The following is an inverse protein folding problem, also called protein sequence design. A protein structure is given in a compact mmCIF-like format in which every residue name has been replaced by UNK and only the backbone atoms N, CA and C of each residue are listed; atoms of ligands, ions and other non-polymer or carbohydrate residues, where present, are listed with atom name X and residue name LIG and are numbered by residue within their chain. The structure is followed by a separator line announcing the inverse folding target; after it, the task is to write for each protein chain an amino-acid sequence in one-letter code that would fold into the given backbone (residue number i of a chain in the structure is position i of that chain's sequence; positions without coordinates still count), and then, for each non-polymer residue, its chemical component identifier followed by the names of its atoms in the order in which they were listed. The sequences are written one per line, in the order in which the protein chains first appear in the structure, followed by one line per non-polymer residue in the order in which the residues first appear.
data_IF_743895376668
#
_entry.id   IF_743895376668
#
_cell.length_a   1.000
_cell.length_b   1.000
_cell.length_c   1.000
_cell.angle_alpha   90.00
_cell.angle_beta   90.00
_cell.angle_gamma   90.00
#
_symmetry.space_group_name_H-M   'P 1'
#
loop_
_entity.id
_entity.type
_entity.pdbx_description
1 polymer ?
#
# COMPACT_ATOMS: atom_id res chain seq x y z
N UNK A 1 -1.71 23.31 -24.39
CA UNK A 1 -0.55 23.67 -23.75
C UNK A 1 -0.82 23.12 -22.40
N UNK A 2 -0.33 21.72 -21.72
CA UNK A 2 -0.90 21.87 -20.25
C UNK A 2 0.25 22.45 -19.62
N UNK A 3 -0.64 23.27 -18.59
CA UNK A 3 0.23 23.86 -17.66
C UNK A 3 0.16 23.20 -16.19
N UNK A 4 0.96 22.40 -15.90
CA UNK A 4 1.40 21.62 -14.68
C UNK A 4 1.51 22.93 -13.70
N UNK A 5 1.01 22.09 -12.58
CA UNK A 5 1.18 23.33 -11.30
C UNK A 5 3.07 23.06 -10.75
N UNK A 6 3.03 24.25 -10.29
CA UNK A 6 4.58 24.60 -10.11
C UNK A 6 4.78 24.09 -9.17
N UNK A 7 3.94 23.75 -7.99
CA UNK A 7 4.23 22.98 -6.64
C UNK A 7 4.11 21.69 -6.97
N UNK A 8 3.58 21.22 -7.97
CA UNK A 8 3.81 19.38 -8.22
C UNK A 8 5.51 19.48 -8.46
N UNK A 9 6.03 19.96 -8.93
CA UNK A 9 7.41 20.77 -10.00
C UNK A 9 8.78 19.88 -8.90
N UNK A 10 8.22 21.41 -8.03
CA UNK A 10 8.84 21.55 -7.03
C UNK A 10 8.93 20.76 -5.79
N UNK A 11 8.06 19.53 -5.74
CA UNK A 11 8.17 18.01 -5.42
C UNK A 11 9.20 17.63 -5.43
N UNK A 12 9.00 16.95 -7.29
CA UNK A 12 9.01 16.22 -7.91
C UNK A 12 10.72 16.14 -7.33
N UNK A 13 11.49 17.76 -7.40
CA UNK A 13 12.75 18.19 -7.93
C UNK A 13 13.43 17.79 -6.20
N UNK A 14 12.55 17.88 -5.55
CA UNK A 14 12.86 17.72 -3.59
C UNK A 14 13.07 16.45 -3.52
N UNK A 15 12.40 15.26 -4.17
CA UNK A 15 12.45 13.87 -4.34
C UNK A 15 13.79 13.39 -4.74
N UNK A 16 14.15 14.42 -6.23
CA UNK A 16 15.48 13.94 -7.05
C UNK A 16 16.83 14.31 -6.15
N UNK A 17 16.89 15.67 -5.23
CA UNK A 17 17.70 16.25 -4.68
C UNK A 17 17.81 14.91 -3.53
N UNK A 18 16.94 14.44 -3.05
CA UNK A 18 17.00 13.34 -2.11
C UNK A 18 17.09 12.35 -2.31
N UNK A 19 17.93 12.13 -3.41
CA UNK A 19 18.11 10.87 -4.54
C UNK A 19 17.20 9.89 -4.49
N UNK A 20 15.83 9.82 -4.62
CA UNK A 20 14.63 9.35 -4.54
C UNK A 20 13.94 9.32 -5.86
N UNK A 21 14.23 8.10 -6.45
CA UNK A 21 13.47 8.31 -8.55
C UNK A 21 11.86 8.53 -8.09
N UNK A 22 11.42 9.05 -8.36
CA UNK A 22 9.87 9.72 -8.73
C UNK A 22 9.06 8.65 -9.25
N UNK A 23 9.68 8.08 -10.44
CA UNK A 23 9.35 6.79 -11.03
C UNK A 23 10.07 5.85 -11.11
N UNK A 24 10.06 4.52 -9.55
CA UNK A 24 10.88 3.64 -9.81
C UNK A 24 9.99 2.81 -10.49
N UNK A 25 10.81 1.52 -11.05
CA UNK A 25 10.41 0.73 -11.77
C UNK A 25 10.68 -0.27 -11.09
N UNK A 26 9.90 -2.05 -10.94
CA UNK A 26 10.74 -3.31 -10.86
C UNK A 26 9.98 -3.50 -9.29
N UNK A 27 8.72 -2.86 -8.65
CA UNK A 27 8.28 -3.08 -7.43
C UNK A 27 7.31 -4.61 -7.80
N UNK A 28 8.05 -5.51 -6.98
CA UNK A 28 7.51 -7.18 -7.10
C UNK A 28 6.37 -6.55 -5.97
N UNK A 29 5.45 -7.36 -6.64
CA UNK A 29 4.23 -7.40 -5.91
C UNK A 29 3.77 -8.80 -5.59
N UNK A 30 3.59 -9.64 -4.49
CA UNK A 30 3.22 -10.40 -3.98
C UNK A 30 1.65 -11.08 -3.59
N UNK A 31 0.37 -10.13 -3.49
CA UNK A 31 -0.44 -10.00 -2.93
C UNK A 31 -1.29 -9.06 -3.56
N UNK A 32 -2.41 -9.14 -3.74
CA UNK A 32 -3.88 -8.09 -3.98
C UNK A 32 -4.79 -7.94 -2.53
N UNK A 33 -5.19 -6.97 -2.61
CA UNK A 33 -5.98 -6.39 -1.78
C UNK A 33 -6.94 -7.54 -1.83
N UNK A 34 -7.25 -7.80 -2.49
CA UNK A 34 -8.88 -8.88 -2.90
C UNK A 34 -8.14 -10.05 -2.25
N UNK A 35 -7.28 -10.28 -2.51
CA UNK A 35 -6.47 -11.83 -1.80
C UNK A 35 -6.32 -11.90 -0.49
N UNK A 36 -5.83 -10.86 0.01
CA UNK A 36 -5.86 -10.74 1.32
C UNK A 36 -6.76 -10.69 1.94
N UNK A 37 -7.98 -10.17 1.75
CA UNK A 37 -9.06 -10.22 2.12
C UNK A 37 -10.04 -11.33 2.27
N UNK A 38 -9.87 -12.09 1.30
CA UNK A 38 -10.33 -13.45 0.94
C UNK A 38 -9.77 -14.45 2.16
N UNK A 39 -8.02 -14.18 2.23
CA UNK A 39 -7.41 -15.17 2.85
C UNK A 39 -7.73 -15.19 4.19
N UNK A 40 -7.79 -13.65 4.82
CA UNK A 40 -7.66 -13.22 6.33
C UNK A 40 -9.37 -13.40 6.69
N UNK A 41 -10.56 -14.00 5.67
CA UNK A 41 -11.71 -13.60 6.16
C UNK A 41 -12.02 -14.26 7.10
N UNK A 42 -12.50 -13.98 8.31
CA UNK A 42 -13.46 -14.57 9.39
C UNK A 42 -11.91 -14.75 10.48
N UNK A 43 -10.46 -14.02 10.02
CA UNK A 43 -9.74 -14.00 11.26
C UNK A 43 -10.50 -13.15 12.05
N UNK A 44 -10.52 -13.31 13.46
CA UNK A 44 -10.40 -12.36 14.42
C UNK A 44 -9.51 -12.05 15.37
N UNK A 45 -8.79 -12.48 15.47
CA UNK A 45 -7.76 -12.80 16.07
C UNK A 45 -6.11 -12.82 15.68
N UNK A 46 -5.63 -12.32 15.76
CA UNK A 46 -4.25 -11.85 14.88
C UNK A 46 -3.04 -13.36 15.81
N UNK A 47 -3.26 -14.09 16.71
CA UNK A 47 -2.60 -14.79 16.92
C UNK A 47 -3.32 -16.44 16.66
N UNK A 48 -4.49 -16.15 15.87
CA UNK A 48 -5.00 -17.49 15.70
C UNK A 48 -4.88 -17.83 14.45
N UNK A 49 -4.27 -17.07 13.32
CA UNK A 49 -4.05 -17.64 12.32
C UNK A 49 -2.92 -18.57 12.28
N UNK A 50 -3.75 -19.74 11.40
CA UNK A 50 -3.03 -21.27 12.17
C UNK A 50 -1.95 -21.45 10.98
N UNK A 51 -0.69 -20.71 11.11
CA UNK A 51 0.33 -21.24 10.84
C UNK A 51 1.09 -21.39 11.90
N UNK A 52 2.13 -22.77 12.15
CA UNK A 52 2.64 -23.09 13.03
C UNK A 52 4.13 -22.64 13.09
N UNK A 53 4.18 -21.48 13.36
CA UNK A 53 5.65 -20.79 13.96
C UNK A 53 5.53 -19.83 14.69
N UNK A 54 5.84 -19.72 15.97
CA UNK A 54 6.03 -18.53 16.59
C UNK A 54 7.10 -17.47 16.07
N UNK A 55 6.89 -16.86 14.88
CA UNK A 55 7.87 -16.04 13.92
C UNK A 55 7.32 -15.18 13.01
N UNK A 56 6.86 -13.94 13.19
CA UNK A 56 6.84 -12.65 12.24
C UNK A 56 4.90 -13.37 11.60
N UNK A 57 4.60 -11.97 11.34
CA UNK A 57 3.25 -11.66 10.72
C UNK A 57 4.05 -12.12 8.95
N UNK A 58 3.01 -12.79 8.28
CA UNK A 58 3.75 -12.72 6.43
C UNK A 58 3.74 -11.55 6.30
N UNK A 59 5.16 -11.57 5.46
CA UNK A 59 5.66 -10.41 4.80
C UNK A 59 4.96 -10.08 3.51
N UNK A 60 4.38 -9.33 3.51
CA UNK A 60 3.42 -8.63 2.04
C UNK A 60 3.86 -7.75 1.38
N UNK A 61 3.56 -7.48 -0.03
CA UNK A 61 3.99 -6.04 -0.39
C UNK A 61 2.90 -6.41 -2.09
N UNK A 62 1.93 -5.27 -1.35
CA UNK A 62 1.16 -4.88 -2.17
C UNK A 62 1.97 -3.00 -2.68
N UNK A 63 1.26 -2.57 -4.09
CA UNK A 63 0.99 -1.77 -4.64
C UNK A 63 -0.13 -1.26 -5.45
N UNK A 64 -0.27 0.13 -4.82
CA UNK A 64 -1.93 0.93 -5.87
C UNK A 64 -1.34 2.25 -5.32
N UNK A 65 -2.65 3.13 -5.67
CA UNK A 65 -3.06 4.44 -6.22
C UNK A 65 -3.40 4.62 -4.20
N UNK A 66 -2.74 5.54 -3.37
CA UNK A 66 -3.58 6.09 -2.33
C UNK A 66 -4.15 6.99 -2.58
N UNK A 67 -5.97 7.05 -1.92
CA UNK A 67 -6.98 7.58 -2.06
C UNK A 67 -7.34 8.15 -1.11
N UNK A 68 -7.08 7.43 0.27
CA UNK A 68 -7.48 8.39 1.22
C UNK A 68 -6.04 8.15 2.64
N UNK A 69 -6.15 9.45 3.22
CA UNK A 69 -4.20 9.43 3.86
C UNK A 69 -5.65 10.55 5.55
N UNK A 70 -5.07 9.46 6.25
CA UNK A 70 -5.69 10.08 7.90
C UNK A 70 -4.61 10.21 8.40
N UNK A 71 -3.57 11.49 9.25
CA UNK A 71 -2.77 11.74 9.75
C UNK A 71 -2.77 11.41 11.17
N UNK A 72 -2.97 10.74 12.21
CA UNK A 72 -3.23 11.21 13.61
C UNK A 72 -2.01 11.22 14.72
N UNK A 73 -1.12 12.56 14.18
CA UNK A 73 0.13 12.64 15.11
C UNK A 73 1.43 12.31 14.39
N UNK A 74 1.45 11.14 15.50
CA UNK A 74 2.55 9.62 15.18
C UNK A 74 2.27 8.78 14.18
N UNK A 75 1.10 8.84 14.45
CA UNK A 75 0.20 7.57 12.83
C UNK A 75 -0.60 8.03 12.36
N UNK A 76 -0.36 6.94 10.76
CA UNK A 76 -1.10 7.54 9.72
C UNK A 76 -1.62 6.08 9.38
N UNK A 77 -2.69 6.64 8.75
CA UNK A 77 -3.36 5.45 7.94
C UNK A 77 -3.27 5.82 7.09
N UNK A 78 -3.36 4.95 5.51
CA UNK A 78 -3.42 5.04 4.16
C UNK A 78 -4.40 4.12 3.89
N UNK A 79 -5.30 4.52 2.99
CA UNK A 79 -6.24 3.05 1.93
C UNK A 79 -5.49 3.11 0.56
N UNK A 80 -5.32 2.45 0.24
CA UNK A 80 -4.24 2.23 -0.96
C UNK A 80 -5.72 1.88 -1.98
N UNK A 81 -5.89 1.44 -3.40
CA UNK A 81 -6.62 0.85 -3.89
C UNK A 81 -5.58 0.36 -4.92
N UNK A 82 -5.34 -0.77 -5.04
CA UNK A 82 -4.54 -1.70 -5.74
C UNK A 82 -5.37 -1.98 -7.12
N UNK A 83 -5.02 -2.91 -7.93
CA UNK A 83 -5.45 -3.51 -9.45
C UNK A 83 -6.45 -5.05 -9.04
N UNK A 84 -6.61 -5.25 -7.85
CA UNK A 84 -7.05 -6.51 -7.08
C UNK A 84 -9.01 -5.78 -7.66
N UNK A 85 -9.85 -7.03 -7.44
CA UNK A 85 -11.41 -7.04 -7.75
C UNK A 85 -11.54 -6.21 -6.87
N UNK A 86 -12.83 -5.08 -7.23
CA UNK A 86 -13.35 -3.71 -6.33
C UNK A 86 -14.17 -4.70 -4.91
N UNK A 87 -14.88 -5.93 -5.76
CA UNK A 87 -15.57 -6.26 -4.74
C UNK A 87 -15.38 -7.73 -3.90
N UNK A 88 -14.98 -8.28 -3.06
CA UNK A 88 -15.18 -9.36 -2.42
C UNK A 88 -15.92 -9.85 -2.13
N UNK A 89 -17.00 -11.18 -2.83
CA UNK A 89 -17.91 -12.11 -3.22
C UNK A 89 -17.47 -12.55 -1.54
N UNK A 90 -18.64 -13.10 -0.77
CA UNK A 90 -18.80 -13.46 0.19
C UNK A 90 -18.35 -14.97 -0.13
#
# INVERSE_FOLDING_TARGET
MYTFDPTWLAKLDEFRAAGVEPYPNGLEVTHTSTELHKKYKGVEDPTQSTEPTGAAATEVAIAGRVMFRNRMGRAMFLRIQDGGEPTVED
#
